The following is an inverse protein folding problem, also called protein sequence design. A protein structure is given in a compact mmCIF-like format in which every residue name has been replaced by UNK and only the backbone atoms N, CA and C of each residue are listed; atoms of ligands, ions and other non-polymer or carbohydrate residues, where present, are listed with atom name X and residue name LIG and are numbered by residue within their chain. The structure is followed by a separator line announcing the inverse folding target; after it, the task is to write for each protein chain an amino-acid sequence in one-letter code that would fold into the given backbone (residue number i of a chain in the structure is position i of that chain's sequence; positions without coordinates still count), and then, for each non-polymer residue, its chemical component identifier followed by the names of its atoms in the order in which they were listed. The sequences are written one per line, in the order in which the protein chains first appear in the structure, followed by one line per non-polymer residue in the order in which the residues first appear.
data_IF_272345183949
#
_entry.id   IF_272345183949
#
_cell.length_a   1.000
_cell.length_b   1.000
_cell.length_c   1.000
_cell.angle_alpha   90.00
_cell.angle_beta   90.00
_cell.angle_gamma   90.00
#
_symmetry.space_group_name_H-M   'P 1'
#
loop_
_entity.id
_entity.type
_entity.pdbx_description
1 polymer ?
#
# COMPACT_ATOMS: atom_id res chain seq x y z
N UNK A 1 6.01 -49.33 16.32
CA UNK A 1 5.78 -48.73 14.97
C UNK A 1 5.74 -47.37 15.16
N UNK A 2 6.66 -46.87 14.62
CA UNK A 2 6.72 -44.97 15.05
C UNK A 2 5.51 -44.13 14.31
N UNK A 3 4.67 -43.44 15.05
CA UNK A 3 3.70 -42.55 14.96
C UNK A 3 4.42 -40.77 14.56
N UNK A 4 4.08 -40.82 13.08
CA UNK A 4 3.78 -39.71 12.46
C UNK A 4 3.93 -38.28 13.04
N UNK A 5 4.71 -37.53 13.77
CA UNK A 5 4.39 -36.40 13.98
C UNK A 5 3.92 -35.73 12.65
N UNK A 6 2.77 -35.43 12.29
CA UNK A 6 2.12 -34.24 11.27
C UNK A 6 2.64 -32.82 12.18
N UNK A 7 3.81 -32.76 11.11
CA UNK A 7 4.23 -30.82 11.73
C UNK A 7 3.14 -29.99 10.92
N UNK A 8 2.88 -29.79 12.56
CA UNK A 8 1.50 -28.46 12.30
C UNK A 8 2.50 -26.83 11.44
N UNK A 9 2.21 -27.27 10.27
CA UNK A 9 2.55 -26.23 9.56
C UNK A 9 2.19 -24.61 10.00
N UNK A 10 2.40 -23.75 9.92
CA UNK A 10 1.69 -22.57 10.89
C UNK A 10 1.05 -22.52 9.53
N UNK A 11 -0.15 -21.89 10.26
CA UNK A 11 -2.04 -21.97 9.22
C UNK A 11 -1.40 -20.18 9.68
N UNK A 12 -1.24 -19.70 8.44
CA UNK A 12 -1.43 -18.20 8.53
C UNK A 12 -2.96 -17.81 8.70
N UNK A 13 -2.78 -17.31 10.41
CA UNK A 13 -3.82 -16.65 10.69
C UNK A 13 -4.58 -15.52 10.17
N UNK A 14 -5.57 -15.28 9.31
CA UNK A 14 -6.20 -13.84 9.28
C UNK A 14 -5.23 -13.21 7.72
N UNK A 15 -5.85 -12.60 7.08
CA UNK A 15 -5.72 -11.64 5.76
C UNK A 15 -4.37 -10.68 6.28
N UNK A 16 -3.41 -10.43 6.23
CA UNK A 16 -2.45 -9.23 6.61
C UNK A 16 -3.10 -7.98 7.13
N UNK A 17 -3.34 -7.60 8.06
CA UNK A 17 -3.91 -6.19 8.56
C UNK A 17 -2.53 -5.69 8.61
N UNK A 18 -2.77 -4.40 7.84
CA UNK A 18 -2.35 -3.30 7.94
C UNK A 18 -2.38 -2.34 8.62
N UNK A 19 -1.63 -1.63 8.72
CA UNK A 19 -1.96 -0.73 9.58
C UNK A 19 -2.29 0.78 8.58
N UNK A 20 -3.97 1.52 8.07
CA UNK A 20 -3.93 1.98 7.57
C UNK A 20 -4.11 3.79 8.34
N UNK A 21 -3.67 4.31 7.06
CA UNK A 21 -3.56 5.93 6.79
C UNK A 21 -4.16 6.49 6.02
N UNK A 22 -5.25 7.35 6.76
CA UNK A 22 -5.78 8.39 6.38
C UNK A 22 -5.08 9.59 5.57
N UNK A 23 -4.98 10.27 4.21
CA UNK A 23 -4.67 11.79 3.53
C UNK A 23 -5.30 12.07 2.33
N UNK A 24 -5.09 13.62 2.69
CA UNK A 24 -6.41 13.97 1.46
C UNK A 24 -5.01 14.30 0.59
N UNK A 25 -5.19 14.41 -0.90
CA UNK A 25 -4.18 14.69 -1.75
C UNK A 25 -4.59 16.07 -2.76
N UNK A 26 -4.11 16.50 -3.34
CA UNK A 26 -4.91 18.23 -3.33
C UNK A 26 -5.50 18.24 -5.07
N UNK A 27 -4.88 17.24 -5.57
CA UNK A 27 -5.56 16.92 -6.72
C UNK A 27 -7.17 15.89 -7.12
N UNK A 28 -7.41 15.61 -5.96
CA UNK A 28 -8.84 14.90 -5.55
C UNK A 28 -9.22 15.60 -4.52
N UNK A 29 -10.98 15.39 -4.83
CA UNK A 29 -11.72 16.33 -3.67
C UNK A 29 -12.05 14.85 -3.20
N UNK A 30 -11.78 14.21 -1.63
CA UNK A 30 -11.56 13.48 -1.08
C UNK A 30 -10.43 12.96 0.36
N UNK A 31 -10.71 12.11 0.68
CA UNK A 31 -9.61 11.64 1.91
C UNK A 31 -9.50 10.05 0.86
N UNK A 32 -8.39 10.04 0.89
CA UNK A 32 -7.16 8.18 1.01
C UNK A 32 -7.40 7.11 1.84
N UNK A 33 -7.52 6.21 2.07
CA UNK A 33 -7.60 5.64 2.75
C UNK A 33 -6.74 4.34 2.61
N UNK A 34 -5.28 4.47 2.68
CA UNK A 34 -4.73 3.31 2.30
C UNK A 34 -4.04 2.43 3.36
N UNK A 35 -2.99 1.01 3.48
CA UNK A 35 -1.89 0.66 3.65
C UNK A 35 -0.84 2.05 4.00
N UNK A 36 -0.19 1.62 5.21
CA UNK A 36 1.38 2.36 5.27
C UNK A 36 2.28 1.62 4.11
N UNK A 37 2.96 2.57 3.44
CA UNK A 37 3.94 2.51 2.72
C UNK A 37 4.44 1.40 3.07
N UNK A 38 5.38 1.50 4.61
CA UNK A 38 6.36 0.64 4.87
C UNK A 38 5.70 -0.39 5.42
N UNK A 39 4.44 -0.97 5.55
CA UNK A 39 3.75 -2.23 5.14
C UNK A 39 3.53 -2.79 4.41
N UNK A 40 3.42 -2.28 3.34
CA UNK A 40 3.56 -2.40 1.57
C UNK A 40 4.26 -3.61 1.17
N UNK A 41 3.67 -4.73 0.47
CA UNK A 41 4.90 -5.48 -0.20
C UNK A 41 5.83 -4.64 -1.07
N UNK A 42 7.16 -4.88 -0.76
CA UNK A 42 8.35 -4.17 -1.90
C UNK A 42 7.90 -4.70 -2.92
N UNK A 43 7.33 -6.06 -3.85
CA UNK A 43 7.02 -6.22 -4.88
C UNK A 43 5.53 -5.63 -5.16
N UNK A 44 4.93 -4.93 -4.66
CA UNK A 44 3.82 -4.12 -5.00
C UNK A 44 4.34 -2.44 -5.22
N UNK A 45 5.08 -2.40 -4.60
CA UNK A 45 6.13 -1.14 -4.65
C UNK A 45 7.02 -1.28 -6.07
N UNK A 46 7.80 -2.01 -6.19
CA UNK A 46 8.36 -2.07 -7.31
C UNK A 46 7.85 -2.30 -8.51
N UNK A 47 6.33 -3.29 -8.36
CA UNK A 47 5.48 -2.73 -9.65
C UNK A 47 4.86 -1.65 -10.49
N UNK A 48 4.86 -0.93 -8.99
CA UNK A 48 4.90 0.79 -9.06
C UNK A 48 5.60 1.04 -9.91
N UNK A 49 7.06 1.20 -9.81
CA UNK A 49 7.94 1.95 -10.45
C UNK A 49 8.32 1.17 -11.34
N UNK A 50 7.87 0.20 -12.24
CA UNK A 50 7.73 -0.67 -13.15
C UNK A 50 7.22 -0.14 -14.36
N UNK A 51 6.15 0.64 -13.71
CA UNK A 51 4.89 0.61 -14.84
C UNK A 51 3.96 -0.58 -15.02
N UNK A 52 3.70 -1.07 -13.62
CA UNK A 52 2.67 -2.07 -13.88
C UNK A 52 1.36 -2.14 -12.84
N UNK A 53 1.09 -0.98 -13.06
CA UNK A 53 0.10 -0.74 -12.51
C UNK A 53 -1.48 -1.45 -12.19
N UNK A 54 -1.21 -2.17 -13.12
CA UNK A 54 -2.28 -3.55 -12.58
C UNK A 54 -2.25 -4.38 -11.42
N UNK A 55 -1.03 -4.65 -10.70
CA UNK A 55 -0.59 -5.35 -9.55
C UNK A 55 -1.17 -4.56 -8.10
N UNK A 56 -0.39 -2.95 -8.40
CA UNK A 56 -0.71 -1.76 -8.01
C UNK A 56 -2.44 -1.89 -7.48
N UNK A 57 -3.35 -1.33 -8.44
CA UNK A 57 -4.57 -1.50 -8.56
C UNK A 57 -5.36 -2.42 -8.11
N UNK A 58 -5.06 -3.95 -7.92
CA UNK A 58 -5.38 -4.81 -7.39
C UNK A 58 -4.92 -4.98 -6.06
N UNK A 59 -3.99 -4.48 -5.13
CA UNK A 59 -3.70 -4.36 -4.20
C UNK A 59 -4.77 -3.20 -3.66
N UNK A 60 -4.74 -1.86 -4.49
CA UNK A 60 -5.45 -1.26 -4.12
C UNK A 60 -7.26 -1.36 -3.83
N UNK A 61 -7.99 -2.23 -4.53
CA UNK A 61 -9.20 -2.99 -4.71
C UNK A 61 -9.45 -3.38 -3.18
N UNK A 62 -8.60 -4.47 -2.98
CA UNK A 62 -8.44 -5.39 -2.02
C UNK A 62 -8.45 -4.74 -0.38
N UNK A 63 -7.28 -3.51 -0.60
CA UNK A 63 -7.28 -2.78 0.66
C UNK A 63 -7.27 -1.30 0.84
N UNK A 64 -7.70 -0.67 -0.35
CA UNK A 64 -7.99 0.80 -0.34
C UNK A 64 -9.24 1.30 -1.45
N UNK A 65 -10.46 0.42 -1.11
CA UNK A 65 -11.73 0.25 -1.97
C UNK A 65 -12.08 1.42 -2.33
N UNK A 66 -12.19 1.84 -3.55
CA UNK A 66 -11.99 3.15 -3.94
C UNK A 66 -11.18 4.86 -4.47
N UNK A 67 -10.25 4.15 -3.55
CA UNK A 67 -8.62 4.54 -4.17
C UNK A 67 -8.29 4.09 -5.92
N UNK A 68 -8.58 3.14 -5.87
CA UNK A 68 -8.21 2.44 -7.41
C UNK A 68 -8.75 2.76 -8.59
N UNK A 69 -10.02 3.60 -8.36
CA UNK A 69 -10.66 4.43 -9.44
C UNK A 69 -9.88 5.76 -9.91
N UNK A 70 -9.38 6.31 -8.67
CA UNK A 70 -8.76 7.79 -8.73
C UNK A 70 -7.83 7.55 -8.95
N UNK A 71 -6.72 6.27 -8.63
CA UNK A 71 -5.79 6.01 -8.69
C UNK A 71 -5.43 6.31 -10.29
N UNK A 72 -6.38 5.83 -11.14
CA UNK A 72 -6.42 4.97 -12.48
C UNK A 72 -6.71 6.12 -13.31
N UNK A 73 -7.50 7.51 -12.85
CA UNK A 73 -7.52 8.81 -13.34
C UNK A 73 -6.71 9.72 -13.38
N UNK A 74 -5.19 9.86 -12.35
CA UNK A 74 -4.23 9.90 -11.94
C UNK A 74 -3.27 9.46 -13.16
N UNK A 75 -2.14 10.94 -13.78
CA UNK A 75 -1.08 10.78 -14.80
C UNK A 75 -0.18 10.41 -13.86
N UNK A 76 0.82 10.43 -14.64
CA UNK A 76 2.22 10.34 -14.33
C UNK A 76 2.99 11.31 -13.38
N UNK A 77 2.88 12.78 -13.53
CA UNK A 77 2.88 13.69 -12.44
C UNK A 77 2.02 13.77 -11.36
N UNK A 78 0.90 13.80 -11.76
CA UNK A 78 0.05 13.59 -10.09
C UNK A 78 0.26 12.28 -9.27
N UNK A 79 0.73 11.04 -10.14
CA UNK A 79 1.12 9.58 -9.40
C UNK A 79 2.36 10.20 -8.12
N UNK A 80 3.13 11.32 -9.04
CA UNK A 80 4.42 11.81 -7.87
C UNK A 80 4.00 11.98 -6.87
N UNK A 81 3.23 13.44 -7.04
CA UNK A 81 2.19 13.88 -6.01
C UNK A 81 1.98 12.94 -4.54
N UNK A 82 1.08 12.02 -5.49
CA UNK A 82 0.48 11.17 -4.58
C UNK A 82 1.17 10.34 -3.58
N UNK A 83 2.32 9.48 -4.32
CA UNK A 83 3.18 8.52 -3.69
C UNK A 83 3.76 9.72 -2.39
N UNK A 84 4.10 10.77 -2.50
CA UNK A 84 4.70 11.44 -1.59
C UNK A 84 3.79 11.92 -0.58
N UNK A 85 2.42 12.41 -0.74
CA UNK A 85 1.82 12.51 0.21
C UNK A 85 1.31 11.24 0.98
N UNK A 86 1.68 10.14 0.15
CA UNK A 86 1.21 8.86 0.80
C UNK A 86 2.17 8.18 2.45
N UNK A 87 3.71 8.30 1.34
CA UNK A 87 4.48 8.56 2.09
C UNK A 87 5.07 9.14 3.16
N UNK A 88 4.28 11.01 3.39
CA UNK A 88 4.47 11.29 4.28
C UNK A 88 3.17 10.79 5.38
N UNK A 89 1.99 10.53 5.27
CA UNK A 89 1.08 9.98 5.79
C UNK A 89 1.34 8.95 6.49
N UNK A 90 1.99 7.86 5.31
CA UNK A 90 2.62 6.58 6.46
C UNK A 90 3.34 6.40 7.23
N UNK A 91 4.03 7.83 7.62
CA UNK A 91 5.55 8.63 8.87
C UNK A 91 6.31 7.99 8.53
N UNK A 92 6.65 7.68 6.97
CA UNK A 92 8.00 7.43 6.37
C UNK A 92 8.29 9.14 6.37
N UNK A 93 9.05 9.62 7.47
CA UNK A 93 9.30 11.21 7.66
C UNK A 93 10.82 11.04 6.56
N UNK A 94 10.82 10.86 5.39
CA UNK A 94 12.35 11.08 4.29
C UNK A 94 12.40 12.34 4.62
N UNK A 95 12.45 13.21 5.30
CA UNK A 95 12.57 14.35 5.57
C UNK A 95 12.28 15.30 6.70
N UNK A 96 12.59 15.10 7.96
CA UNK A 96 11.90 15.60 9.51
C UNK A 96 13.65 15.09 9.87
N UNK A 97 14.50 15.69 9.18
CA UNK A 97 15.93 15.79 10.43
C UNK A 97 15.39 17.46 11.49
N UNK A 98 14.55 17.26 11.99
CA UNK A 98 14.33 18.14 13.23
C UNK A 98 16.08 18.54 13.88
N UNK A 99 16.85 19.51 13.14
CA UNK A 99 17.85 19.99 14.03
C UNK A 99 17.56 21.38 14.16
#
# INVERSE_FOLDING_TARGET
MTTAKKSMAPKRKGKKQYSLVTFEFEGFEGEFTMPKLGGVPIGILSALDEGEMAKFRKFLDEYAPGTSEAFMDMDSDELGDFMKAWSEASGDDTGKSTN
#
